data_IF_605752944654
#
_entry.id   IF_605752944654
#
_cell.length_a   1.000
_cell.length_b   1.000
_cell.length_c   1.000
_cell.angle_alpha   90.00
_cell.angle_beta   90.00
_cell.angle_gamma   90.00
#
_symmetry.space_group_name_H-M   'P 1'
#
loop_
_entity.id
_entity.type
_entity.pdbx_description
1 polymer ?
#
# COMPACT_ATOMS: atom_id res chain seq x y z
N UNK A 1 -7.49 14.88 -1.83
CA UNK A 1 -8.25 13.66 -1.61
C UNK A 1 -9.26 12.98 -2.57
N UNK A 2 -9.83 13.79 -2.73
CA UNK A 2 -11.23 13.87 -4.14
C UNK A 2 -11.00 13.64 -5.40
N UNK A 3 -8.80 13.52 -5.89
CA UNK A 3 -8.44 13.05 -7.21
C UNK A 3 -8.62 11.51 -7.26
N UNK A 4 -8.89 10.87 -6.17
CA UNK A 4 -8.86 9.38 -6.17
C UNK A 4 -10.18 8.81 -7.18
N UNK A 5 -11.31 9.61 -6.42
CA UNK A 5 -12.38 9.54 -6.95
C UNK A 5 -12.64 9.62 -9.02
N UNK A 6 -11.84 10.85 -9.26
CA UNK A 6 -12.15 11.07 -10.42
C UNK A 6 -10.82 10.36 -11.52
N UNK A 7 -9.67 9.65 -10.30
CA UNK A 7 -8.85 8.78 -11.37
C UNK A 7 -9.84 7.66 -11.45
N UNK A 8 -10.90 6.93 -10.74
CA UNK A 8 -11.66 5.69 -10.96
C UNK A 8 -12.39 6.07 -11.93
N UNK A 9 -13.18 7.30 -12.37
CA UNK A 9 -14.32 7.66 -12.98
C UNK A 9 -13.99 8.24 -14.49
N UNK A 10 -12.62 8.83 -14.26
CA UNK A 10 -12.25 9.61 -15.43
C UNK A 10 -11.21 9.66 -15.46
N UNK A 11 -10.05 8.41 -15.44
CA UNK A 11 -8.73 8.51 -14.96
C UNK A 11 -7.76 8.98 -16.14
N UNK A 12 -8.27 9.16 -17.26
CA UNK A 12 -8.05 9.56 -19.07
C UNK A 12 -7.59 11.31 -18.68
N UNK A 13 -8.46 12.22 -18.00
CA UNK A 13 -8.45 13.15 -18.29
C UNK A 13 -7.87 13.64 -16.75
N UNK A 14 -7.63 12.90 -15.90
CA UNK A 14 -7.21 13.09 -14.13
C UNK A 14 -5.85 13.28 -14.48
N UNK A 15 -5.41 11.94 -15.11
CA UNK A 15 -3.40 12.14 -15.35
C UNK A 15 -3.31 12.77 -16.37
N UNK A 16 -3.70 13.18 -17.26
CA UNK A 16 -3.67 14.40 -18.29
C UNK A 16 -3.14 15.80 -17.36
N UNK A 17 -4.06 16.45 -16.10
CA UNK A 17 -4.11 17.18 -15.50
C UNK A 17 -2.95 17.18 -14.49
N UNK A 18 -2.73 15.42 -14.11
CA UNK A 18 -1.68 15.69 -13.20
C UNK A 18 0.08 15.76 -13.81
N UNK A 19 -0.03 15.05 -15.21
CA UNK A 19 0.90 15.43 -16.24
C UNK A 19 1.36 16.35 -16.37
N UNK A 20 0.58 17.38 -16.53
CA UNK A 20 0.14 18.95 -17.04
C UNK A 20 1.01 20.06 -16.13
N UNK A 21 0.57 19.28 -14.84
CA UNK A 21 1.04 20.31 -13.61
C UNK A 21 2.32 20.01 -12.80
N UNK A 22 3.33 18.99 -13.39
CA UNK A 22 4.27 18.58 -12.88
C UNK A 22 4.92 18.97 -11.47
N UNK A 23 3.86 18.32 -10.42
CA UNK A 23 4.23 18.59 -9.38
C UNK A 23 5.11 18.08 -7.94
N UNK A 24 6.02 18.53 -7.97
CA UNK A 24 7.12 17.83 -7.07
C UNK A 24 6.90 16.54 -6.43
N UNK A 25 7.95 15.95 -6.18
CA UNK A 25 7.27 14.69 -5.25
C UNK A 25 6.59 14.83 -4.12
N UNK A 26 7.59 15.96 -3.17
CA UNK A 26 7.58 16.24 -1.72
C UNK A 26 6.01 16.95 -1.63
N UNK A 27 5.42 17.71 -2.81
CA UNK A 27 4.30 18.16 -2.69
C UNK A 27 2.91 17.49 -2.88
N UNK A 28 3.25 16.24 -3.60
CA UNK A 28 1.76 14.91 -3.71
C UNK A 28 2.51 14.17 -2.09
N UNK A 29 3.46 13.93 -1.84
CA UNK A 29 3.74 13.25 -0.31
C UNK A 29 2.58 14.27 0.74
N UNK A 30 3.39 15.22 0.95
CA UNK A 30 2.79 16.26 2.06
C UNK A 30 0.99 16.08 2.06
N UNK A 31 0.70 16.91 0.52
CA UNK A 31 -0.89 17.25 0.02
C UNK A 31 -1.48 16.12 -0.37
N UNK A 32 -1.13 14.91 -0.30
CA UNK A 32 -1.75 13.57 -0.74
C UNK A 32 -1.64 11.74 -0.25
N UNK A 33 -0.58 11.83 -0.20
CA UNK A 33 -0.09 10.74 0.23
C UNK A 33 -0.10 10.18 1.49
N UNK A 34 0.61 11.52 2.71
CA UNK A 34 0.55 11.47 4.11
C UNK A 34 -1.25 11.45 4.68
N UNK A 35 -1.81 12.31 4.37
CA UNK A 35 -3.42 12.32 4.64
C UNK A 35 -4.09 11.21 4.38
N UNK A 36 -3.90 10.81 3.07
CA UNK A 36 -4.73 9.41 2.71
C UNK A 36 -3.72 8.23 3.55
N UNK A 37 -2.51 7.86 3.49
CA UNK A 37 -2.58 6.91 4.79
C UNK A 37 -3.00 7.34 6.00
N UNK A 38 -2.84 8.43 6.79
CA UNK A 38 -3.36 8.84 7.89
C UNK A 38 -4.68 8.41 7.88
N UNK A 39 -5.44 8.90 6.97
CA UNK A 39 -7.52 8.85 7.01
C UNK A 39 -7.13 7.17 6.94
N UNK A 40 -6.83 6.37 6.29
CA UNK A 40 -6.63 4.76 6.38
C UNK A 40 -6.56 3.96 7.44
N UNK A 41 -5.38 4.67 8.09
CA UNK A 41 -4.62 3.88 8.94
C UNK A 41 -5.85 4.85 10.21
N UNK A 42 -6.25 5.12 10.62
CA UNK A 42 -7.04 5.58 11.33
C UNK A 42 -8.06 5.10 11.86
N UNK A 43 -8.88 4.73 10.70
CA UNK A 43 -10.44 4.54 10.17
C UNK A 43 -10.05 3.05 10.77
N UNK A 44 -9.25 1.85 10.40
CA UNK A 44 -8.97 1.02 10.35
C UNK A 44 -8.19 0.75 11.83
N UNK A 45 -7.71 1.49 12.54
CA UNK A 45 -7.40 1.82 14.06
C UNK A 45 -9.09 2.03 14.85
N UNK A 46 -9.32 2.27 14.52
CA UNK A 46 -11.11 2.93 15.09
C UNK A 46 -11.58 1.83 15.42
N UNK A 47 -11.88 1.15 14.19
CA UNK A 47 -12.52 -0.02 13.37
C UNK A 47 -12.15 -1.45 14.58
N UNK A 48 -10.80 -1.24 14.37
CA UNK A 48 -10.52 -2.26 15.03
C UNK A 48 -10.18 -2.07 17.01
N UNK A 49 -9.65 -1.08 17.54
CA UNK A 49 -10.54 -0.62 18.70
C UNK A 49 -12.02 -1.20 19.27
N UNK A 50 -12.92 -0.66 18.28
CA UNK A 50 -14.11 -0.79 18.69
C UNK A 50 -14.89 -2.12 18.64
N UNK A 51 -14.42 -2.73 17.52
CA UNK A 51 -14.78 -4.19 16.84
C UNK A 51 -14.05 -5.07 17.07
N UNK A 52 -12.44 -5.09 17.02
CA UNK A 52 -11.83 -5.99 17.07
C UNK A 52 -11.81 -6.26 15.04
N UNK A 53 -11.01 -7.43 15.17
CA UNK A 53 -10.84 -7.85 13.32
C UNK A 53 -10.58 -8.77 13.84
N UNK A 54 -11.50 -9.91 12.37
CA UNK A 54 -11.70 -10.98 12.44
C UNK A 54 -10.80 -11.56 11.66
N UNK A 55 -9.78 -12.83 12.19
CA UNK A 55 -8.15 -13.46 12.00
C UNK A 55 -8.92 -14.49 11.24
N UNK A 56 -8.43 -15.12 9.95
CA UNK A 56 -8.66 -16.09 10.10
C UNK A 56 -7.91 -17.10 10.86
N UNK A 57 -7.58 -17.87 11.23
CA UNK A 57 -7.19 -19.03 11.93
C UNK A 57 -7.13 -20.27 10.79
N UNK A 58 -6.26 -20.72 10.42
CA UNK A 58 -6.25 -21.31 9.75
C UNK A 58 -6.41 -22.77 10.31
N UNK A 59 -6.86 -22.88 11.15
CA UNK A 59 -7.77 -24.18 12.01
C UNK A 59 -8.95 -24.84 11.48
N UNK A 60 -8.48 -25.80 10.55
CA UNK A 60 -9.09 -26.48 10.34
C UNK A 60 -10.88 -26.63 11.04
N UNK A 61 -12.18 -26.21 10.90
CA UNK A 61 -13.20 -26.89 10.99
C UNK A 61 -13.80 -25.50 11.98
N UNK A 62 -13.27 -24.83 12.60
CA UNK A 62 -13.66 -23.74 13.60
C UNK A 62 -14.44 -22.65 13.23
N UNK A 63 -15.68 -22.65 13.45
CA UNK A 63 -16.77 -22.08 13.19
C UNK A 63 -16.51 -20.23 13.21
N UNK A 64 -16.53 -19.65 11.89
CA UNK A 64 -16.66 -18.18 11.29
C UNK A 64 -16.78 -17.18 12.21
N UNK A 65 -17.21 -17.44 13.84
CA UNK A 65 -17.83 -16.55 14.70
C UNK A 65 -16.72 -16.79 15.88
N UNK A 66 -15.39 -16.78 15.92
CA UNK A 66 -14.71 -16.38 17.00
C UNK A 66 -14.80 -14.98 17.56
N UNK A 67 -15.50 -14.85 18.41
CA UNK A 67 -15.39 -13.22 18.94
C UNK A 67 -14.36 -12.33 19.41
N UNK A 68 -14.07 -11.71 17.90
CA UNK A 68 -12.73 -11.16 18.28
C UNK A 68 -12.28 -10.55 19.36
N UNK A 69 -11.21 -10.69 20.02
CA UNK A 69 -11.04 -10.36 21.42
C UNK A 69 -10.53 -8.56 21.30
N UNK A 70 -11.23 -7.71 21.59
CA UNK A 70 -10.85 -6.15 21.80
C UNK A 70 -9.68 -5.81 22.19
N UNK A 71 -9.12 -7.09 23.19
CA UNK A 71 -7.89 -6.00 23.49
C UNK A 71 -5.93 -6.90 22.93
N UNK A 72 -6.21 -5.92 21.65
CA UNK A 72 -4.78 -5.37 20.82
C UNK A 72 -3.74 -4.43 21.90
N UNK A 73 -3.04 -5.15 22.80
CA UNK A 73 -1.72 -4.43 23.25
C UNK A 73 -0.85 -3.88 22.23
N UNK A 74 -0.87 -4.47 20.94
CA UNK A 74 -0.01 -3.74 20.26
C UNK A 74 -0.70 -2.78 18.94
N UNK A 75 -1.97 -2.50 18.98
CA UNK A 75 -2.51 -2.26 18.08
C UNK A 75 -1.82 -0.81 18.09
N UNK A 76 -1.32 0.16 18.86
CA UNK A 76 -0.33 1.88 18.34
C UNK A 76 0.64 1.03 17.63
N UNK A 77 1.51 0.00 17.67
CA UNK A 77 2.70 -0.64 17.07
C UNK A 77 2.41 -0.72 15.54
N UNK A 78 1.57 -2.10 15.40
CA UNK A 78 0.45 -2.58 14.43
C UNK A 78 -0.04 -0.86 13.24
N UNK A 79 -0.44 -0.26 13.69
CA UNK A 79 -0.94 0.78 13.21
C UNK A 79 0.13 2.16 12.49
N UNK A 80 1.42 2.04 13.35
CA UNK A 80 2.40 2.91 13.43
C UNK A 80 3.29 2.02 12.35
N UNK A 81 3.64 0.85 12.21
CA UNK A 81 4.59 -0.16 11.48
C UNK A 81 4.06 0.08 9.74
N UNK A 82 2.23 0.01 9.89
CA UNK A 82 1.29 0.20 8.45
C UNK A 82 1.88 1.42 8.03
N UNK A 83 1.72 2.40 8.88
CA UNK A 83 1.77 3.96 8.04
C UNK A 83 3.17 3.93 7.54
N UNK A 84 4.52 3.54 8.66
CA UNK A 84 5.73 3.78 7.97
C UNK A 84 5.84 2.61 6.40
N UNK A 85 5.13 1.46 6.94
CA UNK A 85 5.26 0.50 5.61
C UNK A 85 4.92 0.86 4.43
N UNK A 86 3.91 1.57 4.19
CA UNK A 86 3.29 1.76 3.27
C UNK A 86 3.82 3.11 2.69
N UNK A 87 4.27 3.94 3.59
CA UNK A 87 5.16 5.31 2.80
C UNK A 87 6.60 3.95 2.55
N UNK A 88 7.26 3.76 3.12
CA UNK A 88 8.69 3.02 2.73
C UNK A 88 8.09 2.32 1.05
N UNK A 89 6.95 1.38 0.87
CA UNK A 89 6.46 0.92 -0.16
C UNK A 89 6.77 1.85 -1.27
N UNK A 90 5.90 3.32 -1.23
CA UNK A 90 5.37 4.08 -2.02
C UNK A 90 6.74 4.54 -2.79
N UNK A 91 7.64 4.64 -1.98
CA UNK A 91 9.19 5.16 -2.27
C UNK A 91 10.59 4.60 -2.62
N UNK A 92 10.42 3.10 -2.25
CA UNK A 92 10.54 1.82 -2.85
C UNK A 92 9.93 1.64 -4.02
N UNK A 93 8.48 1.33 -4.53
CA UNK A 93 8.02 1.47 -6.13
C UNK A 93 8.42 2.65 -6.75
N UNK A 94 8.33 3.32 -6.53
CA UNK A 94 8.69 5.16 -7.16
C UNK A 94 10.05 4.67 -7.58
N UNK A 95 10.96 4.48 -7.02
CA UNK A 95 12.53 3.91 -7.16
C UNK A 95 12.78 2.72 -8.00
N UNK A 96 11.94 1.61 -7.88
CA UNK A 96 12.31 0.45 -8.88
C UNK A 96 11.35 1.25 -10.25
N UNK A 97 10.24 1.86 -10.26
CA UNK A 97 10.03 1.98 -11.58
C UNK A 97 10.37 3.53 -12.49
N UNK A 98 11.49 4.00 -11.41
CA UNK A 98 12.29 4.95 -12.17
C UNK A 98 13.58 4.25 -12.48
N UNK A 99 13.89 3.40 -11.99
CA UNK A 99 15.63 2.53 -12.65
C UNK A 99 14.56 1.71 -13.89
N UNK A 100 13.68 1.26 -13.71
CA UNK A 100 13.07 0.25 -14.84
C UNK A 100 12.83 1.09 -16.04
N UNK A 101 12.12 2.52 -15.51
CA UNK A 101 11.67 3.71 -16.49
C UNK A 101 13.17 4.54 -17.51
N UNK A 102 14.12 3.51 -16.66
CA UNK A 102 15.47 4.56 -17.70
C UNK A 102 16.32 3.51 -18.58
N UNK A 103 15.79 1.67 -18.14
CA UNK A 103 16.30 0.73 -18.85
C UNK A 103 15.47 0.93 -20.11
N UNK A 104 14.37 1.28 -20.21
CA UNK A 104 13.53 1.50 -20.83
C UNK A 104 13.61 2.60 -22.18
N UNK A 105 14.88 3.49 -21.62
CA UNK A 105 14.63 4.31 -22.80
C UNK A 105 13.73 5.93 -22.28
N UNK A 106 13.12 5.30 -21.05
CA UNK A 106 12.47 6.12 -20.42
C UNK A 106 12.94 7.58 -19.60
N UNK A 107 13.81 8.57 -20.59
CA UNK A 107 14.24 9.86 -19.76
C UNK A 107 12.93 10.92 -18.93
N UNK A 108 12.86 10.14 -17.59
CA UNK A 108 11.83 11.37 -17.04
C UNK A 108 12.26 11.18 -15.67
N UNK A 109 12.20 11.89 -15.04
CA UNK A 109 12.92 12.82 -13.90
C UNK A 109 11.77 11.34 -12.61
N UNK A 110 12.74 11.29 -11.55
CA UNK A 110 12.01 10.16 -10.13
C UNK A 110 10.50 11.02 -10.12
N UNK A 111 10.09 12.32 -10.04
CA UNK A 111 8.90 12.82 -9.33
C UNK A 111 7.75 12.36 -10.63
N UNK A 112 7.98 12.18 -11.56
CA UNK A 112 6.93 11.32 -12.88
C UNK A 112 6.55 10.13 -12.52
N UNK A 113 7.83 9.20 -11.77
CA UNK A 113 7.66 7.57 -11.14
C UNK A 113 7.22 7.98 -10.01
N UNK A 114 7.23 8.87 -9.18
CA UNK A 114 6.37 9.00 -7.77
C UNK A 114 5.72 9.25 -8.34
N UNK A 115 5.01 10.00 -9.03
CA UNK A 115 3.35 10.49 -9.28
C UNK A 115 2.31 9.67 -9.56
N UNK A 116 3.34 8.53 -10.28
CA UNK A 116 2.95 7.36 -11.46
C UNK A 116 2.12 6.49 -10.13
N UNK A 117 3.02 6.04 -9.15
CA UNK A 117 3.15 5.57 -8.28
C UNK A 117 1.99 5.90 -6.73
N UNK A 118 2.51 6.92 -6.43
CA UNK A 118 1.29 7.46 -5.40
C UNK A 118 -0.18 7.80 -6.00
N UNK A 119 -0.70 8.08 -6.65
CA UNK A 119 -2.03 8.06 -7.40
C UNK A 119 -2.39 6.86 -8.03
N UNK A 120 -1.57 5.96 -8.50
CA UNK A 120 -1.98 4.64 -9.16
C UNK A 120 -1.94 3.68 -8.01
N UNK A 121 -1.41 4.62 -6.95
CA UNK A 121 -1.58 3.25 -5.60
C UNK A 121 -2.65 3.62 -4.77
N UNK A 122 -3.79 4.58 -5.21
CA UNK A 122 -4.59 5.69 -4.43
C UNK A 122 -5.96 4.24 -4.21
N UNK A 123 -6.51 3.94 -4.84
CA UNK A 123 -7.63 2.53 -5.44
C UNK A 123 -7.06 1.74 -3.89
N UNK A 124 -6.46 1.53 -3.42
CA UNK A 124 -5.18 0.41 -2.82
C UNK A 124 -5.80 0.67 -1.33
N UNK A 125 -4.96 2.65 -1.54
CA UNK A 125 -5.86 3.14 -0.26
C UNK A 125 -7.07 2.98 -0.24
N UNK A 126 -7.63 3.59 -1.21
CA UNK A 126 -9.39 3.61 -0.68
C UNK A 126 -9.81 2.10 -0.53
N UNK A 127 -9.81 1.33 -1.06
CA UNK A 127 -10.75 -0.14 -1.06
C UNK A 127 -10.01 -0.66 0.55
N UNK A 128 -8.74 -0.34 1.25
CA UNK A 128 -8.42 -0.50 2.82
C UNK A 128 -9.82 0.09 3.78
N UNK A 129 -10.45 1.24 3.33
CA UNK A 129 -11.23 1.54 4.19
C UNK A 129 -12.53 0.70 4.11
N UNK A 130 -12.78 -0.67 3.04
CA UNK A 130 -13.71 -1.34 3.62
C UNK A 130 -13.12 -2.37 4.49
N UNK A 131 -11.55 -2.41 5.06
CA UNK A 131 -11.08 -2.92 6.05
C UNK A 131 -11.75 -2.97 7.69
N UNK A 132 -12.75 -1.70 7.62
CA UNK A 132 -13.35 -0.64 8.96
C UNK A 132 -13.89 -1.63 9.02
N UNK A 133 -15.18 -2.51 8.08
CA UNK A 133 -16.11 -3.63 8.17
C UNK A 133 -15.46 -4.93 9.10
N UNK A 134 -15.67 -5.15 10.23
CA UNK A 134 -14.93 -6.04 11.23
C UNK A 134 -14.91 -7.86 10.04
N UNK A 135 -15.71 -7.64 9.41
CA UNK A 135 -15.99 -8.97 8.61
C UNK A 135 -15.47 -9.47 7.20
N UNK A 136 -15.07 -7.94 6.88
CA UNK A 136 -13.99 -7.77 5.79
C UNK A 136 -12.56 -8.82 5.76
N UNK A 137 -12.45 -9.43 4.87
CA UNK A 137 -10.95 -10.46 4.67
C UNK A 137 -10.30 -9.10 3.57
N UNK A 138 -8.89 -8.93 4.68
CA UNK A 138 -8.13 -6.96 4.22
C UNK A 138 -7.02 -7.86 2.85
N UNK A 139 -7.44 -9.38 2.29
CA UNK A 139 -7.20 -9.79 1.23
C UNK A 139 -8.03 -9.24 -0.02
N UNK A 140 -9.26 -9.60 0.61
CA UNK A 140 -10.43 -9.69 -0.58
C UNK A 140 -10.02 -7.37 -0.83
N UNK A 141 -10.30 -6.89 0.04
CA UNK A 141 -10.40 -5.39 -0.19
C UNK A 141 -8.63 -5.01 -0.92
N UNK A 142 -7.70 -5.53 -0.71
CA UNK A 142 -6.21 -5.40 -1.49
C UNK A 142 -6.40 -6.03 -2.66
N UNK A 143 -7.31 -6.99 -3.01
CA UNK A 143 -7.10 -7.83 -4.54
C UNK A 143 -8.03 -6.53 -5.11
N UNK A 144 -9.45 -6.16 -4.22
CA UNK A 144 -10.18 -5.31 -5.33
C UNK A 144 -9.29 -3.66 -5.92
N UNK A 145 -8.89 -3.32 -4.44
CA UNK A 145 -7.58 -2.08 -4.76
C UNK A 145 -6.85 -2.73 -6.12
N UNK A 146 -5.62 -3.64 -6.02
CA UNK A 146 -5.25 -3.87 -7.21
C UNK A 146 -5.78 -4.33 -8.28
N UNK A 147 -7.06 -4.50 -8.84
CA UNK A 147 -8.30 -4.45 -9.82
C UNK A 147 -8.14 -3.37 -10.46
N UNK A 148 -8.91 -2.32 -9.10
CA UNK A 148 -8.64 -0.95 -9.86
C UNK A 148 -7.41 -0.11 -10.05
N UNK A 149 -5.99 -0.42 -9.59
CA UNK A 149 -4.94 0.01 -10.14
C UNK A 149 -4.47 -0.47 -11.64
N UNK A 150 -4.77 -1.48 -11.76
CA UNK A 150 -4.64 -1.91 -13.04
C UNK A 150 -4.92 -1.56 -14.29
N UNK A 151 -6.58 -0.97 -13.79
CA UNK A 151 -6.99 -0.24 -14.42
C UNK A 151 -6.58 1.35 -14.58
N UNK A 152 -6.25 2.20 -13.88
CA UNK A 152 -6.04 3.37 -13.75
C UNK A 152 -4.64 3.37 -14.28
N UNK A 153 -3.91 2.52 -14.03
CA UNK A 153 -2.17 2.82 -14.35
C UNK A 153 -1.95 2.28 -15.75
N UNK A 154 -3.15 1.91 -16.75
CA UNK A 154 -3.08 1.20 -17.73
C UNK A 154 -3.05 2.94 -18.60
N UNK A 155 -3.95 3.92 -18.11
CA UNK A 155 -4.08 5.10 -18.81
C UNK A 155 -3.41 6.48 -18.15
N UNK A 156 -2.83 6.02 -16.38
CA UNK A 156 -1.53 6.73 -16.16
C UNK A 156 0.06 6.40 -17.14
N UNK A 157 0.50 5.24 -16.91
CA UNK A 157 1.57 4.99 -17.34
C UNK A 157 2.51 6.21 -18.75
N UNK A 158 1.18 5.80 -20.23
CA UNK A 158 1.53 6.65 -20.87
C UNK A 158 1.62 7.32 -21.52
N UNK A 159 0.59 8.85 -20.05
CA UNK A 159 0.62 10.18 -20.43
C UNK A 159 1.71 10.78 -19.26
N UNK A 160 2.36 9.99 -18.06
CA UNK A 160 3.15 10.70 -17.01
C UNK A 160 3.88 10.45 -17.46
N UNK A 161 4.78 8.40 -17.94
CA UNK A 161 5.94 8.79 -17.89
C UNK A 161 6.65 8.81 -19.70
N UNK A 162 5.44 8.41 -20.34
CA UNK A 162 5.56 9.09 -21.60
C UNK A 162 6.87 8.04 -22.39
N UNK A 163 6.81 7.08 -22.16
CA UNK A 163 7.52 5.96 -22.94
C UNK A 163 7.78 5.55 -24.19
N UNK A 164 8.76 5.25 -24.72
CA UNK A 164 8.67 4.68 -26.21
C UNK A 164 7.71 3.69 -26.40
N UNK A 165 6.83 3.95 -27.00
CA UNK A 165 5.54 3.42 -27.85
C UNK A 165 5.83 1.86 -27.59
N UNK A 166 7.15 1.36 -28.18
CA UNK A 166 7.40 0.02 -29.06
C UNK A 166 7.22 -0.59 -27.35
N UNK A 167 8.00 0.05 -25.42
CA UNK A 167 7.97 -0.26 -24.27
C UNK A 167 6.90 0.22 -23.24
N UNK A 168 6.24 1.12 -24.29
CA UNK A 168 5.10 1.39 -23.04
C UNK A 168 4.36 -0.47 -22.45
N UNK A 169 3.95 -0.96 -23.06
CA UNK A 169 3.45 -2.39 -22.50
C UNK A 169 4.15 -3.17 -21.11
N UNK A 170 5.71 -3.27 -21.88
CA UNK A 170 6.79 -3.33 -20.97
C UNK A 170 7.14 -2.75 -19.42
N UNK A 171 6.82 -1.57 -19.19
CA UNK A 171 6.93 -0.72 -18.37
C UNK A 171 5.71 -0.92 -17.68
N UNK A 172 4.06 -0.32 -18.46
CA UNK A 172 2.89 -1.58 -17.47
C UNK A 172 3.23 -2.17 -16.41
N UNK A 173 3.29 -3.60 -16.96
CA UNK A 173 3.23 -4.62 -16.45
C UNK A 173 4.84 -4.72 -15.88
N UNK A 174 5.78 -4.13 -15.36
CA UNK A 174 7.00 -3.83 -14.72
C UNK A 174 6.18 -3.01 -13.28
N UNK A 175 5.24 -1.91 -13.86
CA UNK A 175 4.87 -0.93 -12.59
C UNK A 175 3.46 -2.03 -11.35
N UNK A 176 3.08 -2.75 -12.63
CA UNK A 176 1.94 -3.69 -11.86
C UNK A 176 2.80 -4.72 -11.09
N UNK A 177 3.57 -5.50 -11.31
CA UNK A 177 4.64 -6.13 -10.81
C UNK A 177 5.36 -5.56 -9.38
N UNK A 178 6.17 -4.56 -9.41
CA UNK A 178 6.49 -3.74 -8.55
C UNK A 178 5.48 -3.45 -7.87
N UNK A 179 3.93 -2.76 -7.39
CA UNK A 179 3.48 -2.31 -6.42
C UNK A 179 2.85 -3.81 -6.26
N UNK A 180 2.51 -4.36 -7.07
CA UNK A 180 1.97 -5.94 -6.13
C UNK A 180 2.99 -6.29 -5.35
N UNK A 181 3.74 -6.65 -5.29
CA UNK A 181 5.40 -7.36 -4.53
C UNK A 181 5.20 -6.23 -4.06
N UNK A 182 5.57 -5.11 -3.96
CA UNK A 182 5.73 -3.88 -2.63
C UNK A 182 4.62 -3.87 -1.81
N UNK A 183 3.96 -3.93 -2.18
CA UNK A 183 2.60 -3.90 -1.35
C UNK A 183 2.07 -4.88 -0.84
N UNK A 184 2.39 -6.39 -1.00
CA UNK A 184 1.93 -7.40 -0.49
C UNK A 184 2.93 -7.56 0.67
N UNK A 185 4.28 -7.41 0.61
CA UNK A 185 5.19 -7.29 1.38
C UNK A 185 5.10 -6.63 2.87
N UNK A 186 4.86 -4.65 2.29
CA UNK A 186 4.02 -4.22 3.17
C UNK A 186 3.14 -4.75 4.08
N UNK A 187 2.15 -5.72 3.62
CA UNK A 187 0.96 -5.58 3.83
C UNK A 187 1.21 -7.18 4.94
N UNK A 188 2.04 -8.41 4.32
CA UNK A 188 2.81 -9.41 5.26
C UNK A 188 3.40 -8.80 6.36
N UNK A 189 4.51 -7.64 6.38
CA UNK A 189 5.35 -7.23 6.94
C UNK A 189 3.58 -6.71 8.26
N UNK A 190 2.81 -5.91 7.79
CA UNK A 190 2.25 -5.35 8.64
C UNK A 190 1.33 -6.20 10.18
N UNK A 191 1.08 -7.50 9.01
CA UNK A 191 -0.02 -8.33 9.88
C UNK A 191 0.83 -9.20 10.63
N UNK A 192 2.18 -9.17 10.54
CA UNK A 192 3.43 -9.91 11.97
C UNK A 192 3.17 -8.80 13.08
N UNK A 193 3.19 -7.74 12.82
CA UNK A 193 2.75 -6.63 13.94
C UNK A 193 1.90 -7.06 14.98
N UNK A 194 0.32 -7.29 14.27
CA UNK A 194 -0.66 -6.93 14.58
C UNK A 194 -1.07 -8.74 15.26
N UNK A 195 -0.12 -9.75 14.79
CA UNK A 195 0.18 -11.07 15.84
C UNK A 195 0.88 -11.10 16.71
N UNK A 196 1.82 -9.69 17.00
CA UNK A 196 2.70 -10.20 18.33
C UNK A 196 3.96 -10.94 17.78
N UNK A 197 3.95 -11.59 16.63
CA UNK A 197 5.55 -11.81 16.04
C UNK A 197 6.45 -11.27 15.90
N UNK A 198 6.51 -10.41 15.98
CA UNK A 198 7.72 -9.63 15.99
C UNK A 198 7.87 -9.20 17.40
N UNK A 199 7.15 -8.99 18.63
CA UNK A 199 7.47 -8.86 19.68
C UNK A 199 7.70 -10.21 20.19
N UNK A 200 7.68 -11.62 20.13
CA UNK A 200 7.69 -12.35 20.76
C UNK A 200 9.39 -13.38 20.11
N UNK A 201 9.44 -12.86 18.41
CA UNK A 201 10.89 -12.76 18.05
C UNK A 201 12.22 -11.91 18.70
N UNK A 202 11.46 -10.71 19.00
CA UNK A 202 12.35 -9.35 19.69
C UNK A 202 12.99 -10.33 21.01
N UNK A 203 11.85 -10.76 21.83
CA UNK A 203 12.12 -11.32 23.68
C UNK A 203 12.96 -12.43 23.13
N UNK A 204 12.30 -13.63 22.08
CA UNK A 204 13.56 -14.43 22.01
C UNK A 204 14.65 -14.46 21.69
N UNK A 205 14.97 -13.48 20.39
CA UNK A 205 16.61 -13.19 20.11
C UNK A 205 17.72 -12.42 21.33
N UNK A 206 16.93 -11.45 22.40
CA UNK A 206 16.89 -11.08 23.34
C UNK A 206 17.59 -11.85 24.79
N UNK A 207 16.49 -12.86 24.26
CA UNK A 207 16.79 -14.53 25.77
C UNK A 207 17.85 -15.37 25.12
N UNK A 208 17.89 -15.44 23.78
CA UNK A 208 19.41 -15.83 23.23
C UNK A 208 20.67 -15.36 23.55
N UNK A 209 20.62 -14.18 22.79
CA UNK A 209 21.99 -12.83 23.32
C UNK A 209 22.18 -13.68 25.21
N UNK A 210 21.14 -12.99 25.43
CA UNK A 210 21.80 -13.05 27.20
C UNK A 210 22.30 -14.76 27.66
N UNK A 211 21.83 -15.54 27.11
CA UNK A 211 22.07 -17.49 27.39
C UNK A 211 23.52 -17.06 27.07
N UNK A 212 24.08 -16.55 25.68
CA UNK A 212 25.72 -16.63 25.52
C UNK A 212 26.50 -15.40 25.84
N UNK A 213 26.17 -15.03 27.37
CA UNK A 213 27.15 -14.58 28.42
C UNK A 213 26.72 -14.62 29.32
N UNK A 214 25.74 -15.72 29.75
CA UNK A 214 26.39 -16.82 31.01
C UNK A 214 27.06 -18.16 31.07
#
# INVERSE_FOLDING_TARGET
MLKVFFLIFDPGATWEKIARKKRGWFFILLTYLVPMILLVTAAEGWSIHEYGKWQPKFDRFKSFIDPVTKNYPELKAFESAQAVALLAMVFIAALLLHVAGNTFHGKRAYRASFAVIAYGFSPVLLTRLLDVAPMMNQWASWALGIGLMIWILYQGIPRVLEPDPTHTFGIYITAIIIIVLTSGVARVFATMFLQGEVSNRHSWFIQRIAQFFQ
#
